data_IF_848162850827
#
_entry.id   IF_848162850827
#
_cell.length_a   1.000
_cell.length_b   1.000
_cell.length_c   1.000
_cell.angle_alpha   90.00
_cell.angle_beta   90.00
_cell.angle_gamma   90.00
#
_symmetry.space_group_name_H-M   'P 1'
#
loop_
_entity.id
_entity.type
_entity.pdbx_description
1 polymer ?
#
# COMPACT_ATOMS: atom_id res chain seq x y z
N UNK A 1 26.56 64.63 40.18
CA UNK A 1 26.78 63.00 40.43
C UNK A 1 25.98 62.51 39.48
N UNK A 2 26.05 61.68 38.25
CA UNK A 2 24.53 61.59 37.77
C UNK A 2 24.61 59.91 37.29
N UNK A 3 23.68 59.40 37.96
CA UNK A 3 23.00 57.98 38.50
C UNK A 3 22.91 57.20 36.97
N UNK A 4 23.30 55.95 36.28
CA UNK A 4 23.01 55.64 35.28
C UNK A 4 21.72 54.59 35.31
N UNK A 5 21.06 55.13 34.38
CA UNK A 5 19.54 54.36 33.90
C UNK A 5 19.63 52.94 33.17
N UNK A 6 19.05 51.93 34.24
CA UNK A 6 19.44 50.72 33.26
C UNK A 6 18.24 50.80 32.97
N UNK A 7 18.21 50.48 31.32
CA UNK A 7 18.02 49.87 30.48
C UNK A 7 17.24 48.15 30.31
N UNK A 8 16.04 48.09 30.44
CA UNK A 8 15.56 46.45 30.62
C UNK A 8 15.36 46.09 29.03
N UNK A 9 15.90 45.59 28.55
CA UNK A 9 15.95 44.83 26.94
C UNK A 9 14.69 43.50 27.61
N UNK A 10 13.23 43.81 26.87
CA UNK A 10 12.39 42.84 27.43
C UNK A 10 12.72 41.98 25.90
N UNK A 11 12.97 40.62 25.64
CA UNK A 11 13.39 39.94 24.80
C UNK A 11 12.06 38.96 24.85
N UNK A 12 11.02 39.68 23.67
CA UNK A 12 9.95 38.69 23.19
C UNK A 12 9.98 37.42 22.44
N UNK A 13 10.41 36.52 23.08
CA UNK A 13 10.20 35.24 22.45
C UNK A 13 9.35 34.71 21.54
N UNK A 14 9.19 35.07 20.54
CA UNK A 14 8.04 34.66 19.47
C UNK A 14 8.00 33.40 19.23
N UNK A 15 7.16 32.54 19.90
CA UNK A 15 6.73 31.02 19.92
C UNK A 15 6.40 30.64 18.82
N UNK A 16 6.53 30.43 18.40
CA UNK A 16 6.51 29.72 16.81
C UNK A 16 5.72 28.44 16.61
N UNK A 17 4.16 28.63 16.93
CA UNK A 17 3.09 27.76 16.25
C UNK A 17 3.15 26.71 15.08
N UNK A 18 3.91 25.60 15.14
CA UNK A 18 4.13 24.83 13.95
C UNK A 18 2.25 24.51 13.57
N UNK A 19 1.90 25.19 12.55
CA UNK A 19 0.78 24.70 12.03
C UNK A 19 1.11 23.59 11.40
N UNK A 20 0.88 22.55 11.53
CA UNK A 20 0.60 20.76 11.02
C UNK A 20 -0.20 21.41 10.18
N UNK A 21 0.01 21.46 9.11
CA UNK A 21 -0.91 21.21 7.67
C UNK A 21 -1.82 19.88 7.51
N UNK A 22 -2.91 20.40 7.34
CA UNK A 22 -3.97 18.44 7.26
C UNK A 22 -2.91 17.85 6.01
N UNK A 23 -2.70 16.73 6.39
CA UNK A 23 -2.52 15.40 5.96
C UNK A 23 -3.67 15.57 4.10
N UNK A 24 -3.15 16.05 3.30
CA UNK A 24 -3.28 15.82 2.03
C UNK A 24 -4.07 14.48 1.72
N UNK A 25 -5.51 14.47 1.84
CA UNK A 25 -6.09 13.14 1.34
C UNK A 25 -5.64 12.81 -0.08
N UNK A 26 -5.39 11.95 -0.83
CA UNK A 26 -4.90 11.91 -1.92
C UNK A 26 -6.76 11.50 -2.70
N UNK A 27 -7.20 12.36 -3.68
CA UNK A 27 -8.86 12.39 -4.18
C UNK A 27 -8.71 10.89 -5.37
N UNK A 28 -9.74 10.33 -4.50
CA UNK A 28 -9.49 9.12 -5.37
C UNK A 28 -9.50 8.73 -6.73
N UNK A 29 -9.19 8.17 -7.42
CA UNK A 29 -9.41 7.86 -9.02
C UNK A 29 -9.35 6.21 -9.50
N UNK A 30 -9.92 6.35 -10.57
CA UNK A 30 -10.35 4.99 -10.84
C UNK A 30 -9.21 3.77 -11.42
N UNK A 31 -9.49 2.53 -10.45
CA UNK A 31 -8.14 1.92 -10.66
C UNK A 31 -8.02 1.57 -12.16
N UNK A 32 -6.78 1.37 -12.56
CA UNK A 32 -6.54 0.84 -14.04
C UNK A 32 -7.17 -0.58 -14.47
N UNK A 33 -7.89 -1.08 -15.16
CA UNK A 33 -7.97 -2.76 -15.49
C UNK A 33 -7.04 -3.41 -16.50
N UNK A 34 -6.85 -4.40 -16.22
CA UNK A 34 -5.30 -5.55 -16.46
C UNK A 34 -6.44 -6.45 -16.30
N UNK A 35 -5.43 -7.67 -17.59
CA UNK A 35 -5.51 -9.13 -17.28
C UNK A 35 -4.26 -9.51 -16.66
N UNK A 36 -4.14 -10.74 -15.99
CA UNK A 36 -2.86 -11.39 -15.62
C UNK A 36 -3.14 -12.66 -15.23
N UNK A 37 -2.33 -13.40 -15.92
CA UNK A 37 -2.21 -14.73 -15.08
C UNK A 37 -1.57 -15.16 -13.83
N UNK A 38 -2.57 -15.67 -12.75
CA UNK A 38 -2.18 -16.14 -11.63
C UNK A 38 -0.93 -17.07 -11.71
N UNK A 39 0.16 -17.30 -10.93
CA UNK A 39 0.76 -18.06 -10.63
C UNK A 39 0.80 -19.15 -10.73
N UNK A 40 -0.62 -20.04 -10.30
CA UNK A 40 -1.65 -21.07 -10.37
C UNK A 40 -2.00 -21.90 -11.93
N UNK A 41 -1.96 -20.41 -12.88
CA UNK A 41 -2.24 -20.97 -14.43
C UNK A 41 -3.49 -20.57 -14.50
N UNK A 42 -4.12 -19.86 -13.49
CA UNK A 42 -5.56 -19.07 -13.57
C UNK A 42 -5.67 -17.58 -14.29
N UNK A 43 -6.54 -17.20 -14.92
CA UNK A 43 -6.57 -15.31 -15.25
C UNK A 43 -7.31 -15.27 -14.65
N UNK A 44 -7.16 -14.06 -13.88
CA UNK A 44 -7.76 -12.76 -13.70
C UNK A 44 -7.64 -11.80 -14.26
N UNK A 45 -9.10 -11.34 -14.22
CA UNK A 45 -9.04 -9.61 -14.90
C UNK A 45 -9.89 -9.27 -13.41
N UNK A 46 -9.34 -7.88 -13.76
CA UNK A 46 -9.18 -6.84 -12.51
C UNK A 46 -11.05 -5.96 -12.61
N UNK A 47 -11.45 -6.58 -13.86
CA UNK A 47 -12.88 -5.91 -13.76
C UNK A 47 -14.28 -7.31 -13.04
N UNK A 48 -13.34 -8.48 -13.08
CA UNK A 48 -14.12 -9.71 -12.24
C UNK A 48 -14.36 -9.14 -10.79
N UNK A 49 -13.35 -8.17 -10.38
CA UNK A 49 -13.53 -7.73 -8.77
C UNK A 49 -14.14 -6.42 -8.80
N UNK A 50 -14.55 -5.97 -9.64
CA UNK A 50 -15.54 -5.20 -8.97
C UNK A 50 -16.68 -5.30 -8.04
N UNK A 51 -17.17 -4.22 -7.46
CA UNK A 51 -17.51 -4.36 -5.85
C UNK A 51 -17.52 -5.19 -5.39
N UNK A 52 -15.75 -4.94 -5.25
CA UNK A 52 -15.15 -5.89 -4.03
C UNK A 52 -14.12 -4.67 -3.88
N UNK A 53 -14.02 -4.68 -2.47
CA UNK A 53 -12.87 -4.00 -1.84
C UNK A 53 -11.36 -4.73 -2.37
N UNK A 54 -10.52 -4.35 -3.17
CA UNK A 54 -9.19 -5.13 -3.36
C UNK A 54 -7.91 -4.00 -2.91
N UNK A 55 -6.90 -4.97 -2.55
CA UNK A 55 -5.72 -4.59 -2.19
C UNK A 55 -4.62 -4.92 -3.51
N UNK A 56 -3.92 -4.56 -3.86
CA UNK A 56 -2.72 -5.02 -4.62
C UNK A 56 -1.52 -4.36 -3.89
N UNK A 57 -0.66 -5.39 -3.94
CA UNK A 57 0.81 -5.45 -3.26
C UNK A 57 1.38 -5.72 -4.08
N UNK A 58 3.14 -4.66 -4.83
CA UNK A 58 3.75 -4.99 -5.74
C UNK A 58 5.18 -5.32 -4.78
N UNK A 59 5.45 -6.33 -4.50
CA UNK A 59 6.31 -7.05 -3.97
C UNK A 59 7.54 -8.44 -5.15
N UNK A 60 8.77 -8.81 -4.61
CA UNK A 60 9.91 -9.42 -4.49
C UNK A 60 10.24 -10.23 -3.65
N UNK A 61 10.54 -11.54 -4.02
CA UNK A 61 11.13 -12.71 -3.38
C UNK A 61 12.26 -12.04 -2.55
N UNK A 62 13.40 -11.23 -2.74
CA UNK A 62 14.06 -10.70 -2.18
C UNK A 62 13.83 -9.14 -1.46
N UNK A 63 12.66 -9.02 -1.34
CA UNK A 63 12.56 -7.83 -0.55
C UNK A 63 12.18 -8.21 0.53
N UNK A 64 13.20 -7.86 1.99
CA UNK A 64 12.93 -7.98 3.38
C UNK A 64 11.92 -7.62 3.66
N UNK A 65 11.08 -6.04 3.68
CA UNK A 65 10.12 -5.75 4.38
C UNK A 65 8.73 -6.25 3.41
N UNK A 66 8.95 -6.70 2.54
CA UNK A 66 7.36 -7.53 2.07
C UNK A 66 7.18 -8.31 2.38
N UNK A 67 8.07 -9.63 2.94
CA UNK A 67 7.95 -10.90 3.82
C UNK A 67 7.24 -10.77 4.71
N UNK A 68 7.53 -9.58 5.55
CA UNK A 68 6.37 -9.13 6.43
C UNK A 68 4.78 -8.61 6.25
N UNK A 69 5.21 -7.75 5.63
CA UNK A 69 3.45 -7.35 4.83
C UNK A 69 2.90 -8.12 4.24
N UNK A 70 3.03 -9.44 3.54
CA UNK A 70 2.67 -10.30 3.11
C UNK A 70 1.73 -10.96 4.28
N UNK A 71 2.84 -11.60 4.96
CA UNK A 71 1.98 -12.15 6.25
C UNK A 71 0.89 -11.14 6.58
N UNK A 72 1.14 -10.55 7.12
CA UNK A 72 0.31 -9.43 7.27
C UNK A 72 -1.39 -9.08 6.47
N UNK A 73 -0.84 -8.88 5.45
CA UNK A 73 -2.11 -9.11 4.30
C UNK A 73 -3.21 -10.24 3.93
N UNK A 74 -2.35 -11.24 3.91
CA UNK A 74 -2.88 -13.01 4.28
C UNK A 74 -3.69 -12.60 5.02
N UNK A 75 -3.19 -12.37 6.65
CA UNK A 75 -3.98 -12.40 7.74
C UNK A 75 -5.24 -10.96 7.54
N UNK A 76 -5.28 -9.94 6.87
CA UNK A 76 -5.89 -9.39 6.92
C UNK A 76 -7.48 -9.86 6.12
N UNK A 77 -6.93 -10.12 4.37
CA UNK A 77 -7.80 -10.97 3.78
C UNK A 77 -8.23 -12.03 4.57
N UNK A 78 -8.11 -12.49 5.85
CA UNK A 78 -8.99 -13.63 6.40
C UNK A 78 -9.74 -13.34 7.13
N UNK A 79 -9.40 -11.91 7.80
CA UNK A 79 -10.20 -11.33 8.64
C UNK A 79 -11.15 -11.10 7.46
N UNK A 80 -11.26 -9.65 7.09
CA UNK A 80 -11.97 -8.85 6.22
C UNK A 80 -13.06 -10.20 5.18
N UNK A 81 -12.26 -11.52 4.64
CA UNK A 81 -13.22 -12.47 4.33
C UNK A 81 -14.67 -12.65 4.22
N UNK A 82 -15.53 -11.75 4.91
CA UNK A 82 -16.79 -12.09 4.71
C UNK A 82 -17.80 -10.78 4.48
N UNK A 83 -16.57 -9.51 4.40
CA UNK A 83 -16.62 -8.73 3.95
C UNK A 83 -16.58 -8.60 2.05
N UNK A 84 -15.35 -9.85 1.76
CA UNK A 84 -15.07 -9.75 0.21
C UNK A 84 -14.12 -9.38 0.08
N UNK A 85 -12.98 -8.62 0.98
CA UNK A 85 -12.05 -8.25 0.88
C UNK A 85 -10.90 -9.40 -0.23
N UNK A 86 -10.56 -8.78 -1.25
CA UNK A 86 -9.45 -9.76 -1.98
C UNK A 86 -8.31 -9.16 -2.07
N UNK A 87 -7.04 -9.69 -1.85
CA UNK A 87 -6.06 -9.31 -1.81
C UNK A 87 -4.97 -9.78 -3.20
N UNK A 88 -4.49 -9.22 -4.12
CA UNK A 88 -3.51 -9.79 -5.12
C UNK A 88 -1.90 -9.07 -4.86
N UNK A 89 -1.37 -9.83 -5.13
CA UNK A 89 -0.24 -9.97 -5.12
C UNK A 89 0.44 -9.69 -6.57
N UNK A 90 1.37 -8.54 -7.34
CA UNK A 90 1.85 -8.62 -8.24
C UNK A 90 3.88 -8.73 -7.79
N UNK A 91 4.35 -9.57 -8.17
CA UNK A 91 5.37 -9.95 -8.03
C UNK A 91 6.52 -8.96 -9.08
N UNK A 92 7.31 -8.30 -8.70
CA UNK A 92 8.63 -7.83 -9.68
C UNK A 92 9.78 -8.61 -10.22
N UNK A 93 10.02 -9.46 -9.31
CA UNK A 93 11.09 -10.97 -9.70
C UNK A 93 10.79 -10.96 -11.10
N UNK A 94 12.11 -10.59 -12.00
CA UNK A 94 12.56 -10.47 -12.78
C UNK A 94 12.85 -12.00 -13.40
N UNK A 95 13.29 -13.37 -13.00
CA UNK A 95 13.37 -14.58 -12.75
C UNK A 95 11.80 -15.33 -13.33
N UNK A 96 10.58 -14.59 -13.27
CA UNK A 96 9.42 -15.15 -13.32
C UNK A 96 8.53 -16.22 -11.88
N UNK A 97 7.31 -16.88 -12.05
CA UNK A 97 6.95 -17.53 -11.50
C UNK A 97 7.55 -18.85 -11.15
N UNK A 98 8.45 -19.21 -11.67
CA UNK A 98 9.21 -20.32 -11.29
C UNK A 98 10.23 -20.01 -9.64
N UNK A 99 10.60 -19.36 -9.21
CA UNK A 99 11.31 -18.53 -8.36
C UNK A 99 10.15 -17.74 -7.22
N UNK A 100 8.98 -17.70 -7.41
CA UNK A 100 7.68 -16.69 -7.06
C UNK A 100 7.30 -18.17 -5.96
N UNK A 101 6.21 -19.41 -6.89
CA UNK A 101 5.55 -20.47 -6.46
C UNK A 101 6.49 -20.79 -4.78
N UNK A 102 7.82 -21.81 -5.21
CA UNK A 102 8.22 -22.15 -3.79
C UNK A 102 8.38 -20.76 -2.62
N UNK A 103 8.85 -19.84 -3.39
CA UNK A 103 8.86 -18.79 -2.14
C UNK A 103 7.29 -18.82 -1.15
N UNK A 104 6.54 -18.41 -1.92
CA UNK A 104 4.82 -17.97 -1.71
C UNK A 104 4.64 -19.57 -0.78
N UNK A 105 4.95 -20.48 -1.24
CA UNK A 105 4.33 -21.72 -0.93
C UNK A 105 5.23 -21.88 1.24
N UNK A 106 6.34 -21.44 0.81
CA UNK A 106 6.85 -21.61 1.84
C UNK A 106 6.87 -20.86 3.08
N UNK A 107 6.24 -19.64 2.45
CA UNK A 107 5.88 -19.06 3.55
C UNK A 107 4.22 -19.12 4.03
N UNK A 108 3.05 -19.84 2.81
CA UNK A 108 2.72 -19.96 3.37
C UNK A 108 1.26 -19.19 3.30
N UNK A 109 1.22 -18.27 2.28
CA UNK A 109 0.46 -17.02 1.63
C UNK A 109 -0.67 -18.14 1.35
N UNK A 110 -1.89 -17.50 1.04
CA UNK A 110 -2.99 -17.92 0.65
C UNK A 110 -3.61 -17.16 -0.25
N UNK A 111 -3.47 -15.49 -0.46
CA UNK A 111 -4.26 -14.55 -1.34
C UNK A 111 -3.58 -15.54 -2.75
N UNK A 112 -4.20 -14.62 -3.79
CA UNK A 112 -3.56 -14.54 -5.35
C UNK A 112 -2.25 -13.86 -5.35
N UNK A 113 -1.92 -14.57 -6.07
CA UNK A 113 -0.20 -14.19 -6.73
C UNK A 113 -0.18 -14.10 -8.26
N UNK A 114 0.20 -12.91 -8.94
CA UNK A 114 0.41 -12.79 -9.80
C UNK A 114 1.93 -12.14 -10.35
N UNK A 115 2.02 -12.06 -11.73
CA UNK A 115 3.68 -11.52 -12.20
C UNK A 115 3.12 -9.83 -12.73
N UNK A 116 4.09 -8.64 -12.02
CA UNK A 116 3.78 -7.55 -12.73
C UNK A 116 4.51 -7.60 -14.35
N UNK A 117 3.63 -7.61 -15.48
CA UNK A 117 4.84 -7.07 -16.19
C UNK A 117 4.23 -5.96 -16.77
N UNK A 118 5.35 -5.44 -17.52
CA UNK A 118 5.40 -4.01 -18.26
C UNK A 118 4.31 -3.41 -17.88
N UNK A 119 3.33 -4.21 -18.68
CA UNK A 119 2.36 -2.90 -19.03
C UNK A 119 1.37 -2.99 -17.42
N UNK A 120 1.46 -3.85 -16.60
CA UNK A 120 0.73 -3.64 -14.88
C UNK A 120 1.38 -2.27 -14.53
N UNK A 121 2.95 -2.81 -14.78
CA UNK A 121 3.78 -1.48 -13.82
C UNK A 121 3.58 -0.08 -14.37
N UNK A 122 3.72 -0.15 -16.10
CA UNK A 122 3.21 1.51 -16.25
C UNK A 122 1.82 1.60 -16.06
N UNK A 123 0.65 1.37 -15.88
CA UNK A 123 -0.58 1.59 -15.36
C UNK A 123 -0.71 1.96 -14.15
N UNK A 124 0.29 1.29 -13.39
CA UNK A 124 -0.32 1.42 -11.69
C UNK A 124 1.01 2.36 -11.52
N UNK A 125 2.16 2.74 -12.73
CA UNK A 125 3.58 3.22 -12.18
C UNK A 125 3.47 4.71 -11.69
N UNK A 126 4.61 5.06 -11.41
CA UNK A 126 6.32 4.34 -11.49
C UNK A 126 5.86 4.11 -10.10
N UNK A 127 6.39 2.48 -10.25
CA UNK A 127 7.04 1.56 -8.59
C UNK A 127 8.07 1.71 -8.83
N UNK A 128 8.48 2.86 -8.11
CA UNK A 128 10.15 3.07 -7.70
C UNK A 128 10.59 2.37 -6.30
N UNK A 129 9.99 1.98 -5.64
CA UNK A 129 10.14 0.68 -4.40
C UNK A 129 8.97 -0.09 -3.81
N UNK A 130 9.06 -1.46 -3.37
CA UNK A 130 8.69 -2.05 -2.86
C UNK A 130 9.02 -2.61 -1.34
N UNK A 131 7.68 -2.67 -0.83
CA UNK A 131 6.44 -2.81 -1.52
C UNK A 131 5.80 -1.45 -1.43
N UNK A 132 5.05 -1.37 -2.44
CA UNK A 132 4.06 -0.06 -2.79
C UNK A 132 2.59 -0.73 -3.01
N UNK A 133 1.36 -0.55 -1.88
CA UNK A 133 0.08 -1.06 -1.66
C UNK A 133 -0.60 -0.23 -2.22
N UNK A 134 -1.50 -0.29 -3.26
CA UNK A 134 -2.94 0.17 -3.35
C UNK A 134 -3.80 -0.57 -2.94
N UNK A 135 -5.18 0.64 -2.07
CA UNK A 135 -6.15 0.34 -1.69
C UNK A 135 -7.44 0.51 -2.49
N UNK A 136 -8.13 -0.35 -3.05
CA UNK A 136 -9.25 -0.20 -4.34
C UNK A 136 -10.65 -0.29 -3.52
N UNK A 137 -11.59 1.00 -3.29
CA UNK A 137 -12.91 0.86 -2.61
C UNK A 137 -13.87 -0.28 -3.69
N UNK A 138 -14.93 -0.22 -3.52
CA UNK A 138 -16.27 -1.14 -4.30
C UNK A 138 -16.35 -0.49 -5.45
N UNK A 139 -15.91 1.01 -5.42
CA UNK A 139 -16.64 1.44 -7.04
C UNK A 139 -15.08 1.64 -7.70
N UNK A 140 -14.53 1.04 -7.38
CA UNK A 140 -12.85 0.41 -7.98
C UNK A 140 -12.16 1.58 -8.22
N UNK A 141 -12.26 2.16 -7.00
CA UNK A 141 -11.15 3.67 -7.07
C UNK A 141 -10.24 3.25 -6.06
N UNK A 142 -9.05 4.04 -6.63
CA UNK A 142 -7.77 3.54 -5.45
C UNK A 142 -8.00 5.10 -4.61
N UNK A 143 -7.96 4.65 -3.05
CA UNK A 143 -8.27 5.67 -2.33
C UNK A 143 -7.13 5.89 -1.72
N UNK A 144 -5.99 4.83 -1.35
CA UNK A 144 -4.77 5.24 -0.93
C UNK A 144 -4.02 4.73 -1.94
N UNK A 145 -2.56 4.89 -1.96
CA UNK A 145 -0.72 4.25 -2.42
C UNK A 145 -0.17 4.64 -1.15
N UNK A 146 0.23 3.58 -0.71
CA UNK A 146 1.46 3.51 0.30
C UNK A 146 2.54 3.01 0.00
N UNK A 147 3.88 3.15 0.21
CA UNK A 147 5.03 2.86 -0.04
C UNK A 147 5.65 2.25 1.13
N UNK A 148 6.45 1.18 1.00
CA UNK A 148 7.14 1.08 2.63
C UNK A 148 5.93 -0.26 3.62
N UNK A 149 6.64 -0.80 4.28
CA UNK A 149 5.87 -1.84 5.14
C UNK A 149 4.85 -1.16 5.82
N UNK A 150 3.25 -1.69 5.74
CA UNK A 150 2.49 -1.24 7.15
C UNK A 150 2.29 -2.17 7.98
N UNK A 151 1.97 -1.33 9.76
CA UNK A 151 2.29 -2.70 10.65
C UNK A 151 0.35 -2.81 10.68
N UNK A 152 0.23 -3.96 11.23
CA UNK A 152 -1.32 -4.58 11.27
C UNK A 152 -2.25 -3.91 11.71
N UNK A 153 -2.44 -2.89 12.18
CA UNK A 153 -3.48 -2.14 13.33
C UNK A 153 -3.51 -0.65 11.69
N UNK A 154 -2.41 -0.23 11.49
CA UNK A 154 -2.82 0.75 9.70
C UNK A 154 -3.10 0.44 9.20
N UNK A 155 -3.00 -1.16 8.71
CA UNK A 155 -3.47 -1.61 7.60
C UNK A 155 -4.76 -2.23 7.56
N UNK A 156 -5.38 -2.76 8.73
CA UNK A 156 -6.62 -3.13 9.10
C UNK A 156 -7.40 -1.53 9.06
N UNK A 157 -7.30 -0.34 9.43
CA UNK A 157 -7.57 1.08 9.27
C UNK A 157 -7.57 1.92 7.73
N UNK A 158 -6.82 1.22 6.82
CA UNK A 158 -7.08 1.12 5.77
C UNK A 158 -7.85 0.60 4.90
N UNK A 159 -7.77 -0.73 5.21
CA UNK A 159 -8.53 -1.89 4.59
C UNK A 159 -10.61 -1.69 5.26
N UNK A 160 -10.60 -1.09 6.27
CA UNK A 160 -12.13 -0.98 6.56
C UNK A 160 -12.24 0.69 6.18
N UNK A 161 -11.77 1.24 5.16
CA UNK A 161 -12.28 2.58 4.55
C UNK A 161 -12.37 1.99 3.16
N UNK A 162 -12.45 0.89 2.96
CA UNK A 162 -12.59 0.24 1.68
C UNK A 162 -13.97 -0.41 1.10
N UNK A 163 -14.71 -0.38 2.31
CA UNK A 163 -16.45 -0.75 2.77
C UNK A 163 -17.46 -0.01 1.83
#
# INVERSE_FOLDING_TARGET
MPHPRTLLVATLTACALAVAGPARAQTPYAAPGFNTRLIDGRMLRMQDLRGRPVVLDFWATWCVPCRTGMKDLDAAQKRFAKEGLTVLGLSVDEDGPDVVRPYVQKLGIGYRIAMADDRVLDLYGPIRSIPTIFFINRRGEIVRRVTGYIDPETLDGYVRELF
#
